data_IF_784721317666
#
_entry.id   IF_784721317666
#
_cell.length_a   1.000
_cell.length_b   1.000
_cell.length_c   1.000
_cell.angle_alpha   90.00
_cell.angle_beta   90.00
_cell.angle_gamma   90.00
#
_symmetry.space_group_name_H-M   'P 1'
#
loop_
_entity.id
_entity.type
_entity.pdbx_description
1 polymer ?
#
# COMPACT_ATOMS: atom_id res chain seq x y z
N UNK A 1 -63.06 53.26 -10.79
CA UNK A 1 -61.88 53.73 -11.44
C UNK A 1 -60.58 52.70 -11.23
N UNK A 2 -60.61 51.12 -11.43
CA UNK A 2 -59.72 50.32 -11.08
C UNK A 2 -58.12 50.84 -11.35
N UNK A 3 -57.29 50.97 -10.61
CA UNK A 3 -55.71 50.93 -10.90
C UNK A 3 -55.23 49.02 -11.34
N UNK A 4 -55.02 49.49 -12.60
CA UNK A 4 -54.15 47.79 -13.01
C UNK A 4 -52.41 48.11 -12.73
N UNK A 5 -52.05 47.56 -11.74
CA UNK A 5 -50.42 46.87 -11.88
C UNK A 5 -50.47 46.19 -12.74
N UNK A 6 -49.35 46.26 -13.59
CA UNK A 6 -48.61 45.84 -14.51
C UNK A 6 -47.49 45.23 -13.90
N UNK A 7 -47.49 44.15 -13.05
CA UNK A 7 -46.39 43.41 -12.78
C UNK A 7 -45.21 43.06 -14.06
N UNK A 8 -43.78 43.35 -14.77
CA UNK A 8 -43.13 43.14 -15.22
C UNK A 8 -42.70 42.30 -14.68
N UNK A 9 -41.98 40.65 -15.24
CA UNK A 9 -41.29 39.52 -14.95
C UNK A 9 -40.21 40.20 -14.79
N UNK A 10 -39.15 40.51 -14.25
CA UNK A 10 -37.92 40.88 -13.88
C UNK A 10 -37.47 39.17 -14.57
N UNK A 11 -36.67 39.17 -15.48
CA UNK A 11 -35.83 37.68 -15.88
C UNK A 11 -34.81 37.59 -15.39
N UNK A 12 -34.58 37.11 -14.54
CA UNK A 12 -33.19 37.42 -13.65
C UNK A 12 -32.98 35.43 -13.98
N UNK A 13 -32.71 35.44 -14.54
CA UNK A 13 -31.75 33.41 -15.19
C UNK A 13 -30.69 33.92 -14.63
N UNK A 14 -30.53 33.82 -13.42
CA UNK A 14 -29.43 33.14 -12.59
C UNK A 14 -28.74 31.91 -13.24
N UNK A 15 -28.06 32.28 -13.99
CA UNK A 15 -26.62 31.57 -14.52
C UNK A 15 -26.40 30.84 -13.37
N UNK A 16 -26.82 29.32 -13.18
CA UNK A 16 -25.75 28.52 -12.26
C UNK A 16 -25.20 27.80 -13.07
N UNK A 17 -23.69 28.94 -12.67
CA UNK A 17 -22.28 28.09 -13.29
C UNK A 17 -22.22 27.15 -12.02
N UNK A 18 -22.58 25.58 -13.08
CA UNK A 18 -21.74 24.59 -12.57
C UNK A 18 -20.30 24.97 -12.42
N UNK A 19 -19.34 25.26 -11.21
CA UNK A 19 -18.50 24.70 -11.09
C UNK A 19 -18.04 24.03 -10.71
N UNK A 20 -17.19 23.38 -11.93
CA UNK A 20 -17.20 21.30 -11.79
C UNK A 20 -16.00 21.37 -10.63
N UNK A 21 -15.80 21.10 -9.20
CA UNK A 21 -14.39 21.19 -8.77
C UNK A 21 -13.58 20.38 -9.78
N UNK A 22 -12.33 21.06 -9.68
CA UNK A 22 -11.59 20.23 -9.99
C UNK A 22 -11.03 18.85 -9.37
N UNK A 23 -11.47 17.94 -9.63
CA UNK A 23 -10.58 17.31 -9.29
C UNK A 23 -9.59 16.60 -9.78
N UNK A 24 -8.73 17.03 -8.56
CA UNK A 24 -6.95 16.65 -9.05
C UNK A 24 -7.45 14.92 -8.98
N UNK A 25 -6.97 14.75 -9.83
CA UNK A 25 -6.86 13.11 -10.01
C UNK A 25 -5.39 12.86 -9.47
N UNK A 26 -5.18 13.51 -8.65
CA UNK A 26 -4.27 12.48 -8.13
C UNK A 26 -3.85 11.01 -8.68
N UNK A 27 -2.97 11.48 -10.02
CA UNK A 27 -2.88 10.20 -10.81
C UNK A 27 -1.78 9.54 -10.32
N UNK A 28 -2.98 8.21 -9.02
CA UNK A 28 -1.64 7.06 -8.70
C UNK A 28 -1.07 6.57 -9.28
N UNK A 29 0.50 6.56 -9.45
CA UNK A 29 1.52 5.88 -10.02
C UNK A 29 1.88 4.92 -9.28
N UNK A 30 1.82 3.56 -10.20
CA UNK A 30 2.31 2.42 -9.94
C UNK A 30 3.96 2.64 -10.33
N UNK A 31 4.22 1.97 -9.33
CA UNK A 31 5.88 1.00 -9.79
C UNK A 31 5.96 -0.41 -10.08
N UNK A 32 6.71 -0.98 -10.40
CA UNK A 32 7.37 -2.23 -10.50
C UNK A 32 8.28 -2.38 -9.13
N UNK A 33 8.29 -3.14 -8.70
CA UNK A 33 9.38 -3.71 -8.07
C UNK A 33 9.64 -5.06 -8.09
N UNK A 34 10.83 -6.29 -7.44
CA UNK A 34 11.07 -7.23 -7.38
C UNK A 34 10.47 -7.63 -5.59
N UNK A 35 9.45 -8.62 -5.77
CA UNK A 35 9.37 -9.27 -4.65
C UNK A 35 10.16 -9.65 -3.56
N UNK A 36 11.30 -9.60 -3.89
CA UNK A 36 12.13 -10.32 -3.21
C UNK A 36 13.68 -9.16 -2.80
N UNK A 37 13.76 -8.85 -4.01
CA UNK A 37 15.41 -7.75 -3.70
C UNK A 37 14.96 -6.09 -4.05
N UNK A 38 13.61 -5.72 -4.08
CA UNK A 38 13.24 -4.49 -4.35
C UNK A 38 13.36 -3.98 -5.98
N UNK A 39 14.65 -4.81 -6.84
CA UNK A 39 15.31 -4.46 -8.01
C UNK A 39 13.24 -3.65 -8.91
N UNK A 40 13.91 -2.92 -9.65
CA UNK A 40 12.63 -2.34 -10.50
C UNK A 40 12.97 -3.23 -11.68
N UNK A 41 11.90 -3.30 -12.49
CA UNK A 41 12.08 -4.03 -14.01
C UNK A 41 13.74 -3.59 -15.05
N UNK A 42 13.86 -4.14 -15.84
CA UNK A 42 15.58 -3.99 -16.34
C UNK A 42 14.23 -3.00 -17.62
N UNK A 43 13.45 -3.12 -17.76
CA UNK A 43 12.79 -3.14 -19.00
C UNK A 43 11.64 -1.66 -18.67
N UNK A 44 11.49 -0.80 -19.31
CA UNK A 44 10.50 -0.13 -18.86
C UNK A 44 9.14 -0.32 -19.43
N UNK A 45 8.95 -0.99 -20.14
CA UNK A 45 7.74 -1.75 -20.54
C UNK A 45 7.16 -3.24 -19.86
N UNK A 46 5.82 -3.36 -19.21
CA UNK A 46 5.93 -4.03 -17.91
C UNK A 46 6.03 -5.32 -19.46
N UNK A 47 6.47 -5.66 -19.03
CA UNK A 47 6.65 -7.24 -19.44
C UNK A 47 5.13 -8.29 -19.28
N UNK A 48 5.44 -8.87 -20.50
CA UNK A 48 4.03 -10.12 -20.70
C UNK A 48 3.96 -10.52 -19.87
N UNK A 49 2.76 -11.12 -19.41
CA UNK A 49 2.31 -11.96 -18.04
C UNK A 49 3.43 -13.17 -17.97
N UNK A 50 4.06 -13.54 -19.17
CA UNK A 50 4.90 -14.77 -18.77
C UNK A 50 6.29 -13.96 -18.57
N UNK A 51 6.76 -12.93 -18.12
CA UNK A 51 8.23 -12.71 -17.53
C UNK A 51 7.51 -11.84 -16.15
N UNK A 52 7.30 -12.85 -15.35
CA UNK A 52 7.18 -11.89 -13.82
C UNK A 52 8.27 -12.36 -13.22
N UNK A 53 9.06 -13.32 -13.16
CA UNK A 53 10.94 -13.47 -12.47
C UNK A 53 11.15 -12.50 -12.33
N UNK A 54 12.39 -11.83 -11.35
CA UNK A 54 13.29 -10.43 -12.06
C UNK A 54 14.47 -11.27 -12.23
N UNK A 55 14.70 -10.50 -13.31
CA UNK A 55 15.80 -10.56 -13.93
C UNK A 55 17.30 -10.80 -13.46
N UNK A 56 16.94 -9.35 -12.08
CA UNK A 56 18.65 -9.15 -11.30
C UNK A 56 18.50 -10.76 -10.32
N UNK A 57 17.85 -11.22 -9.36
CA UNK A 57 18.08 -11.91 -8.84
C UNK A 57 17.37 -13.10 -9.35
N UNK A 58 16.56 -13.58 -10.42
CA UNK A 58 16.53 -15.12 -10.56
C UNK A 58 15.20 -15.63 -9.62
N UNK A 59 14.61 -14.99 -8.95
CA UNK A 59 13.93 -15.73 -7.60
C UNK A 59 12.63 -15.17 -7.24
N UNK A 60 12.66 -13.57 -7.50
CA UNK A 60 11.32 -12.69 -6.94
C UNK A 60 10.11 -12.88 -8.01
N UNK A 61 9.69 -12.64 -7.93
CA UNK A 61 8.20 -12.14 -8.98
C UNK A 61 8.02 -10.77 -8.97
N UNK A 62 7.90 -10.26 -10.03
CA UNK A 62 7.61 -8.64 -10.32
C UNK A 62 6.15 -8.67 -9.55
N UNK A 63 6.15 -7.14 -8.85
CA UNK A 63 4.76 -6.70 -8.16
C UNK A 63 5.05 -5.94 -8.71
N UNK A 64 4.00 -5.00 -8.84
CA UNK A 64 3.29 -3.20 -8.61
C UNK A 64 2.78 -2.71 -6.92
N UNK A 65 3.48 -1.87 -6.88
CA UNK A 65 2.41 -0.81 -5.88
C UNK A 65 2.43 0.87 -5.80
N UNK A 66 1.68 1.51 -5.23
CA UNK A 66 2.15 2.77 -5.50
C UNK A 66 3.50 3.27 -5.37
N UNK A 67 3.95 4.36 -6.54
CA UNK A 67 5.57 4.94 -6.12
C UNK A 67 5.95 5.01 -5.23
N UNK A 68 4.96 5.94 -4.11
CA UNK A 68 5.57 6.20 -3.26
C UNK A 68 5.01 5.04 -1.52
N UNK A 69 5.14 4.03 -2.15
CA UNK A 69 5.39 3.07 -0.97
C UNK A 69 6.35 1.61 -1.42
N UNK A 70 6.55 1.99 -3.03
CA UNK A 70 7.63 1.17 -3.27
C UNK A 70 8.86 1.22 -2.86
N UNK A 71 9.10 -0.20 -2.39
CA UNK A 71 10.63 -0.24 -2.01
C UNK A 71 11.50 -0.27 -2.87
N UNK A 72 13.09 0.62 -2.03
CA UNK A 72 13.82 0.50 -3.04
C UNK A 72 14.84 -0.83 -3.15
N UNK A 73 15.64 -1.00 -3.81
CA UNK A 73 16.97 -1.86 -3.34
C UNK A 73 17.48 -1.56 -1.94
N UNK A 74 17.64 -3.27 -1.04
CA UNK A 74 18.22 -3.16 0.12
C UNK A 74 17.17 -2.45 1.24
N UNK A 75 15.60 -2.07 1.11
CA UNK A 75 15.08 -1.97 2.00
C UNK A 75 14.29 -2.92 2.20
N UNK A 76 13.99 -2.95 3.77
CA UNK A 76 13.22 -4.11 4.37
C UNK A 76 11.83 -4.04 4.09
N UNK A 77 11.22 -5.27 4.01
CA UNK A 77 9.86 -4.73 3.48
C UNK A 77 9.51 -7.30 3.05
N UNK A 78 8.16 -6.79 3.45
CA UNK A 78 7.36 -7.83 3.50
C UNK A 78 6.01 -8.06 3.12
N UNK A 79 5.64 -9.20 2.04
CA UNK A 79 4.64 -9.30 1.52
C UNK A 79 3.65 -10.13 2.07
N UNK A 80 2.23 -9.97 2.32
CA UNK A 80 1.24 -10.35 3.04
C UNK A 80 -0.11 -10.10 2.54
N UNK A 81 -0.73 -11.54 2.36
CA UNK A 81 -2.03 -11.57 1.61
C UNK A 81 -3.16 -11.20 2.32
N UNK A 82 -4.07 -11.39 2.13
CA UNK A 82 -5.75 -11.13 2.98
C UNK A 82 -5.79 -11.58 4.22
N UNK A 83 -5.33 -12.92 4.45
CA UNK A 83 -5.03 -14.15 5.64
C UNK A 83 -4.16 -13.73 6.58
N UNK A 84 -3.15 -12.56 6.52
CA UNK A 84 -2.44 -12.62 6.79
C UNK A 84 -1.01 -13.83 7.38
N UNK A 85 -0.84 -14.20 5.94
CA UNK A 85 0.02 -14.74 5.73
C UNK A 85 1.31 -14.38 5.19
N UNK A 86 2.48 -14.52 5.67
CA UNK A 86 3.52 -13.83 4.34
C UNK A 86 3.63 -14.65 3.54
N UNK A 87 3.85 -13.96 2.23
CA UNK A 87 4.32 -14.55 0.70
C UNK A 87 5.34 -14.06 0.70
N UNK A 88 5.92 -13.30 0.77
CA UNK A 88 7.29 -13.35 0.55
C UNK A 88 8.00 -11.86 1.79
N UNK A 89 9.50 -11.91 1.59
CA UNK A 89 10.22 -10.95 2.30
C UNK A 89 11.93 -10.95 1.60
N UNK A 90 12.01 -9.83 1.57
CA UNK A 90 13.19 -9.47 1.49
C UNK A 90 14.68 -9.65 2.35
N UNK A 91 15.53 -9.68 1.87
CA UNK A 91 16.73 -9.95 2.27
C UNK A 91 17.04 -9.27 3.79
N UNK A 92 16.66 -7.65 3.95
CA UNK A 92 16.65 -7.10 4.80
C UNK A 92 16.23 -7.16 5.70
N UNK A 93 15.17 -7.45 5.65
CA UNK A 93 13.59 -7.75 6.37
C UNK A 93 14.42 -9.23 7.17
N UNK A 94 14.80 -10.29 6.35
CA UNK A 94 15.31 -11.13 6.76
C UNK A 94 16.06 -11.22 8.30
N UNK A 95 17.14 -9.99 7.98
CA UNK A 95 18.09 -9.17 9.23
C UNK A 95 17.63 -8.92 10.00
N UNK A 96 16.61 -7.74 9.61
CA UNK A 96 15.78 -6.67 10.71
C UNK A 96 14.69 -8.02 11.86
N UNK A 97 14.28 -8.69 11.38
CA UNK A 97 13.46 -9.74 12.05
C UNK A 97 14.20 -10.70 12.72
N UNK A 98 15.48 -10.72 11.97
CA UNK A 98 16.37 -12.51 12.36
C UNK A 98 15.38 -13.72 12.41
N UNK A 99 14.73 -13.66 11.19
CA UNK A 99 13.94 -14.84 10.33
C UNK A 99 14.59 -14.94 8.99
N UNK A 100 14.60 -16.15 8.65
CA UNK A 100 14.33 -16.31 7.19
C UNK A 100 13.15 -16.41 6.22
N UNK A 101 13.02 -16.06 5.14
CA UNK A 101 12.43 -16.12 4.21
C UNK A 101 11.35 -17.50 4.38
N UNK A 102 12.42 -18.64 3.97
CA UNK A 102 12.05 -19.93 4.38
C UNK A 102 11.13 -20.50 4.89
N UNK A 103 11.45 -19.72 6.52
CA UNK A 103 10.73 -20.08 7.76
C UNK A 103 9.68 -18.95 8.10
N UNK A 104 9.60 -17.76 7.55
CA UNK A 104 8.89 -16.64 7.28
C UNK A 104 7.32 -16.89 6.57
N UNK A 105 7.10 -17.37 5.03
CA UNK A 105 6.93 -17.93 3.94
C UNK A 105 5.38 -18.88 4.90
N UNK A 106 4.27 -18.53 4.65
CA UNK A 106 3.26 -19.19 4.79
C UNK A 106 2.65 -19.00 6.63
N UNK A 107 3.80 -18.33 7.02
CA UNK A 107 2.95 -18.30 8.79
C UNK A 107 2.70 -16.65 8.45
N UNK A 108 1.96 -16.60 10.23
CA UNK A 108 0.91 -15.35 10.02
C UNK A 108 2.45 -14.23 10.38
N UNK A 109 2.12 -12.65 9.82
CA UNK A 109 3.03 -12.10 10.05
C UNK A 109 2.54 -11.50 11.25
N UNK A 110 1.31 -11.79 12.07
CA UNK A 110 1.35 -11.45 13.83
C UNK A 110 2.01 -12.29 14.67
N UNK A 111 2.76 -13.36 14.10
CA UNK A 111 4.02 -14.19 14.56
C UNK A 111 5.29 -13.49 14.93
N UNK A 112 4.99 -12.65 13.74
CA UNK A 112 6.60 -12.18 13.18
C UNK A 112 6.62 -10.79 14.12
N UNK A 113 5.65 -10.01 14.04
CA UNK A 113 5.58 -8.40 14.00
C UNK A 113 4.19 -8.18 15.33
N UNK A 114 4.44 -7.54 16.27
CA UNK A 114 3.40 -7.19 17.33
C UNK A 114 3.21 -4.86 17.05
N UNK A 115 1.85 -5.05 16.89
CA UNK A 115 1.23 -3.48 17.55
C UNK A 115 2.21 -3.21 18.12
N UNK A 116 3.32 -2.02 17.81
CA UNK A 116 4.04 -1.39 18.74
C UNK A 116 3.19 -0.46 20.17
N UNK A 117 2.20 0.20 19.32
CA UNK A 117 1.00 0.91 20.11
C UNK A 117 0.12 0.33 20.43
N UNK A 118 0.03 -0.88 20.69
CA UNK A 118 -1.31 -1.93 20.96
C UNK A 118 -2.05 -0.95 21.99
N UNK A 119 -2.15 -0.28 22.59
CA UNK A 119 -2.46 0.58 23.91
C UNK A 119 -3.83 1.54 23.48
N UNK A 120 -2.51 2.46 22.61
CA UNK A 120 -3.01 3.64 21.75
C UNK A 120 -4.11 3.36 20.66
N UNK A 121 -3.87 2.22 19.99
CA UNK A 121 -4.46 2.04 18.55
C UNK A 121 -5.38 1.00 18.31
N UNK A 122 -5.65 0.05 19.86
CA UNK A 122 -6.31 -1.27 19.69
C UNK A 122 -5.73 -1.96 18.59
N UNK A 123 -6.03 -3.61 19.20
CA UNK A 123 -5.70 -4.83 18.86
C UNK A 123 -5.24 -4.98 16.99
N UNK A 124 -6.53 -3.85 15.99
CA UNK A 124 -6.57 -3.73 14.86
C UNK A 124 -5.71 -3.48 14.01
N UNK A 125 -4.73 -2.28 14.56
CA UNK A 125 -4.17 -1.59 13.71
C UNK A 125 -3.69 -2.17 12.39
N UNK A 126 -2.42 -3.25 12.75
CA UNK A 126 -1.64 -3.61 11.90
C UNK A 126 -2.41 -4.71 10.98
N UNK A 127 -3.15 -5.45 11.81
CA UNK A 127 -4.11 -6.11 10.76
C UNK A 127 -5.05 -6.09 10.08
N UNK A 128 -5.99 -4.36 10.71
CA UNK A 128 -6.98 -3.59 9.70
C UNK A 128 -5.60 -3.13 8.33
N UNK A 129 -5.05 -2.55 8.44
CA UNK A 129 -3.93 -2.03 7.71
C UNK A 129 -3.97 -2.57 6.76
N UNK A 130 -3.91 -4.11 6.86
CA UNK A 130 -3.16 -5.30 5.98
C UNK A 130 -4.16 -5.78 5.35
N UNK A 131 -5.29 -5.73 5.80
CA UNK A 131 -6.38 -6.14 5.43
C UNK A 131 -6.83 -5.56 3.82
N UNK A 132 -7.29 -4.05 5.05
CA UNK A 132 -7.74 -3.07 3.71
C UNK A 132 -6.97 -3.05 2.46
N UNK A 133 -5.36 -2.75 2.85
CA UNK A 133 -4.66 -3.11 1.49
C UNK A 133 -4.90 -4.35 0.66
N UNK A 134 -4.75 -5.37 1.18
CA UNK A 134 -5.12 -6.44 0.25
C UNK A 134 -6.14 -6.55 -0.41
N UNK A 135 -7.09 -6.16 0.57
CA UNK A 135 -8.56 -6.13 -0.07
C UNK A 135 -8.71 -4.78 -1.23
N UNK A 136 -7.82 -4.00 -1.73
CA UNK A 136 -7.55 -2.81 -2.90
C UNK A 136 -7.77 -1.38 -2.56
N UNK A 137 -7.55 -1.58 -0.87
CA UNK A 137 -7.17 -0.24 -0.78
C UNK A 137 -6.31 0.83 -1.52
N UNK A 138 -6.37 2.03 -2.15
CA UNK A 138 -5.54 2.36 -2.81
C UNK A 138 -4.21 3.26 -1.58
N UNK A 139 -4.59 4.05 -0.99
CA UNK A 139 -3.89 4.25 0.49
C UNK A 139 -3.01 3.82 1.14
N UNK A 140 -1.91 4.67 1.55
CA UNK A 140 -0.85 3.78 2.30
C UNK A 140 -0.88 4.30 4.26
N UNK A 141 -0.64 3.33 4.78
CA UNK A 141 -1.36 3.75 6.50
C UNK A 141 0.24 3.10 6.90
N UNK A 142 0.52 4.11 7.87
CA UNK A 142 1.49 4.01 8.39
C UNK A 142 1.42 3.35 10.46
N UNK A 143 2.13 2.67 10.43
CA UNK A 143 2.33 1.86 11.68
C UNK A 143 2.75 1.36 12.65
N UNK A 144 3.16 1.88 13.82
CA UNK A 144 4.34 1.20 14.32
C UNK A 144 4.34 -0.21 15.09
N UNK A 145 5.77 -1.03 14.69
CA UNK A 145 5.35 -2.45 14.86
C UNK A 145 6.89 -2.74 15.72
N UNK A 146 6.86 -4.31 16.75
CA UNK A 146 7.99 -4.54 17.27
C UNK A 146 8.45 -5.71 16.57
N UNK A 147 9.34 -6.10 15.91
CA UNK A 147 9.71 -7.56 15.65
C UNK A 147 9.46 -8.40 17.12
N UNK A 148 8.88 -9.64 16.74
CA UNK A 148 8.69 -10.63 17.77
C UNK A 148 9.64 -11.43 18.97
N UNK A 149 10.44 -11.29 18.06
CA UNK A 149 12.01 -11.93 18.00
C UNK A 149 12.75 -10.68 18.78
N UNK A 150 12.64 -9.66 19.19
CA UNK A 150 13.44 -8.35 19.24
C UNK A 150 13.29 -7.95 20.01
N UNK A 151 13.43 -7.45 21.72
CA UNK A 151 12.84 -6.89 22.66
C UNK A 151 13.30 -5.39 22.32
N UNK A 152 12.44 -4.85 23.09
CA UNK A 152 12.78 -2.86 22.97
C UNK A 152 13.11 -2.39 21.57
N UNK A 153 12.88 -3.03 20.38
CA UNK A 153 12.99 -2.23 19.52
C UNK A 153 11.10 -1.48 18.67
N UNK A 154 11.27 -0.45 18.44
CA UNK A 154 10.02 0.01 17.97
C UNK A 154 10.59 0.39 16.05
N UNK A 155 9.35 0.02 15.01
CA UNK A 155 9.65 0.16 13.79
C UNK A 155 8.59 0.79 13.29
N UNK A 156 8.76 1.95 12.70
CA UNK A 156 8.07 1.86 11.86
C UNK A 156 7.96 1.85 10.50
N UNK A 157 6.66 0.87 10.12
CA UNK A 157 6.40 0.57 9.00
C UNK A 157 5.16 1.51 7.80
N UNK A 158 5.43 1.49 6.71
CA UNK A 158 4.27 1.74 5.91
C UNK A 158 3.50 0.85 4.93
N UNK A 159 2.36 0.54 5.58
CA UNK A 159 1.33 -0.24 4.55
C UNK A 159 0.71 -0.04 3.56
N UNK A 160 0.62 -0.56 2.26
CA UNK A 160 0.06 -0.28 1.48
C UNK A 160 -0.40 -1.37 0.31
N UNK A 161 -1.30 -1.06 -0.59
CA UNK A 161 -1.38 -2.39 -1.36
C UNK A 161 -0.72 -2.96 -2.58
N UNK A 162 -0.19 -4.07 -2.84
CA UNK A 162 1.12 -4.53 -3.75
C UNK A 162 -0.26 -6.07 -4.95
N UNK A 163 0.31 -5.99 -5.72
CA UNK A 163 0.23 -6.88 -6.34
C UNK A 163 0.82 -7.10 -8.01
N UNK A 164 0.21 -7.66 -8.59
CA UNK A 164 -0.70 -9.10 -8.73
C UNK A 164 0.11 -10.51 -8.25
N UNK A 165 -0.68 -11.13 -7.53
CA UNK A 165 -1.78 -11.24 -6.96
C UNK A 165 -1.92 -10.03 -5.94
N UNK A 166 -2.91 -9.87 -5.52
CA UNK A 166 -3.51 -8.57 -4.31
C UNK A 166 -3.20 -8.94 -3.15
N UNK A 167 -2.51 -8.57 -2.46
CA UNK A 167 -1.45 -8.54 -1.34
C UNK A 167 -1.27 -7.08 -0.62
N UNK A 168 -0.63 -7.21 0.77
CA UNK A 168 -0.59 -6.02 1.29
C UNK A 168 1.72 -5.88 0.99
N UNK A 169 1.75 -4.70 1.01
CA UNK A 169 3.39 -4.52 1.07
C UNK A 169 3.38 -3.64 2.74
N UNK A 170 4.85 -4.55 3.22
CA UNK A 170 4.87 -3.75 4.61
C UNK A 170 5.95 -3.39 4.54
N UNK A 171 6.58 -1.99 4.31
CA UNK A 171 7.97 -1.92 3.97
C UNK A 171 8.37 -0.85 5.89
N UNK A 172 9.65 -1.16 5.87
CA UNK A 172 9.76 -0.56 7.20
C UNK A 172 11.01 0.86 6.77
N UNK A 173 10.89 1.47 7.81
CA UNK A 173 11.06 2.92 7.42
C UNK A 173 11.74 3.67 8.59
#
# INVERSE_FOLDING_TARGET
MPHTLRVTPDDRRRHLQLVSPAIHEETFSWSWFCGHCAAPPVRAVPAPRQQRVCESCGVGLMQQAPADAAPVPNEAFVIVDSSLSVQSMSPAAEQLLAVSADDAVERRVTDLLVPADAEAQGPAGLAAAITQSAGGATTTTGVFVRPGATFGVRLRAQVGPCGPPRAALIVFR
#
